data_IF_249973358766
#
_entry.id   IF_249973358766
#
_cell.length_a   1.000
_cell.length_b   1.000
_cell.length_c   1.000
_cell.angle_alpha   90.00
_cell.angle_beta   90.00
_cell.angle_gamma   90.00
#
_symmetry.space_group_name_H-M   'P 1'
#
loop_
_entity.id
_entity.type
_entity.pdbx_description
1 polymer ?
#
# COMPACT_ATOMS: atom_id res chain seq x y z
N UNK A 1 38.25 8.73 -14.94
CA UNK A 1 39.02 10.17 -14.54
C UNK A 1 40.52 10.38 -13.83
N UNK A 2 41.13 11.06 -15.14
CA UNK A 2 42.43 11.46 -14.69
C UNK A 2 42.94 12.38 -13.72
N UNK A 3 43.62 12.29 -12.48
CA UNK A 3 43.73 13.37 -11.69
C UNK A 3 44.10 13.90 -11.78
N UNK A 4 43.71 15.48 -11.48
CA UNK A 4 43.74 16.84 -11.71
C UNK A 4 44.57 17.29 -10.11
N UNK A 5 45.34 18.19 -9.86
CA UNK A 5 46.09 18.74 -9.13
C UNK A 5 45.04 19.71 -8.39
N UNK A 6 44.43 19.86 -7.34
CA UNK A 6 43.45 20.72 -6.75
C UNK A 6 42.56 19.95 -5.95
N UNK A 7 41.84 20.98 -5.33
CA UNK A 7 40.54 20.00 -4.30
C UNK A 7 39.43 19.09 -5.88
N UNK A 8 39.17 18.02 -6.18
CA UNK A 8 38.03 17.41 -6.88
C UNK A 8 37.33 16.59 -5.51
N UNK A 9 35.84 16.78 -6.36
CA UNK A 9 34.49 16.26 -6.30
C UNK A 9 34.13 15.08 -6.87
N UNK A 10 34.06 14.02 -6.43
CA UNK A 10 33.65 12.57 -7.04
C UNK A 10 32.34 12.89 -6.63
N UNK A 11 31.17 12.63 -7.73
CA UNK A 11 30.22 11.85 -7.62
C UNK A 11 30.00 10.43 -7.04
N UNK A 12 29.45 10.11 -6.53
CA UNK A 12 28.85 8.73 -6.35
C UNK A 12 27.92 8.38 -6.29
N UNK A 13 27.27 7.15 -6.45
CA UNK A 13 26.26 6.92 -6.53
C UNK A 13 25.49 7.28 -5.44
N UNK A 14 23.87 7.73 -4.96
CA UNK A 14 23.74 8.58 -3.96
C UNK A 14 23.18 6.97 -2.82
N UNK A 15 23.34 6.79 -1.47
CA UNK A 15 23.68 5.58 -0.90
C UNK A 15 22.55 6.39 0.36
N UNK A 16 21.83 5.71 0.64
CA UNK A 16 20.77 6.05 2.14
C UNK A 16 21.64 5.79 3.26
N UNK A 17 22.16 6.44 4.34
CA UNK A 17 22.38 6.53 5.47
C UNK A 17 21.46 6.73 6.79
N UNK A 18 21.52 6.13 7.56
CA UNK A 18 20.86 6.28 8.89
C UNK A 18 21.02 7.50 9.64
N UNK A 19 20.58 8.06 10.45
CA UNK A 19 20.52 9.27 11.23
C UNK A 19 21.68 8.69 11.97
N UNK A 20 22.51 9.12 12.75
CA UNK A 20 23.66 8.35 13.58
C UNK A 20 23.92 7.47 13.08
N UNK A 21 24.42 6.51 12.20
CA UNK A 21 24.96 5.50 11.50
C UNK A 21 26.79 5.48 11.34
N UNK A 22 27.98 5.14 11.38
CA UNK A 22 28.62 5.32 11.00
C UNK A 22 29.09 4.68 9.33
N UNK A 23 29.39 5.19 8.69
CA UNK A 23 29.98 4.88 7.18
C UNK A 23 31.70 5.14 6.97
N UNK A 24 32.28 4.15 6.34
CA UNK A 24 32.98 4.23 5.77
C UNK A 24 33.38 4.57 4.37
N UNK A 25 33.83 5.60 3.67
CA UNK A 25 34.41 5.46 2.49
C UNK A 25 35.83 4.83 2.26
N UNK A 26 35.98 4.16 1.45
CA UNK A 26 37.34 3.21 0.85
C UNK A 26 37.32 3.84 -0.59
N UNK A 27 38.96 4.42 -0.28
CA UNK A 27 39.39 4.90 -2.15
C UNK A 27 40.40 4.02 -1.97
N UNK A 28 40.10 3.05 -2.97
CA UNK A 28 41.33 1.97 -3.86
C UNK A 28 41.99 2.47 -5.25
N UNK A 29 43.15 2.18 -4.98
CA UNK A 29 43.82 2.21 -6.06
C UNK A 29 44.49 1.11 -6.98
N UNK A 30 43.54 0.71 -8.60
CA UNK A 30 43.94 -0.74 -8.97
C UNK A 30 45.54 -0.36 -9.98
N UNK A 31 46.13 1.08 -10.14
CA UNK A 31 46.57 0.80 -11.33
C UNK A 31 48.30 1.04 -10.40
N UNK A 32 48.93 1.33 -11.62
CA UNK A 32 50.68 1.50 -10.78
C UNK A 32 50.90 3.08 -10.54
N UNK A 33 50.23 3.70 -10.74
CA UNK A 33 50.12 5.07 -10.21
C UNK A 33 49.41 5.66 -8.80
N UNK A 34 50.64 6.85 -8.51
CA UNK A 34 50.05 7.10 -7.16
C UNK A 34 48.88 7.88 -6.77
N UNK A 35 48.29 7.77 -6.05
CA UNK A 35 47.29 8.72 -5.54
C UNK A 35 48.04 9.25 -4.04
N UNK A 36 48.13 10.84 -4.28
CA UNK A 36 48.26 11.72 -3.48
C UNK A 36 46.82 11.98 -2.88
N UNK A 37 46.25 12.23 -1.53
CA UNK A 37 45.49 13.03 -0.63
C UNK A 37 46.17 14.31 -0.24
N UNK A 38 45.58 15.20 0.02
CA UNK A 38 45.52 15.92 0.88
C UNK A 38 44.97 15.50 2.52
N UNK A 39 45.97 15.41 3.28
CA UNK A 39 45.82 15.05 5.25
C UNK A 39 45.89 16.30 6.10
N UNK A 40 45.35 16.40 7.36
CA UNK A 40 45.03 17.22 7.93
C UNK A 40 45.65 16.29 9.32
N UNK A 41 46.97 17.40 9.60
CA UNK A 41 47.35 16.67 10.73
C UNK A 41 47.50 17.53 11.89
N UNK A 42 47.88 17.04 13.14
CA UNK A 42 48.04 17.81 14.19
C UNK A 42 49.76 18.56 14.76
N UNK A 43 50.76 18.52 13.32
CA UNK A 43 51.68 19.03 13.64
C UNK A 43 51.88 20.13 12.16
N UNK A 44 52.52 21.23 12.47
CA UNK A 44 52.04 22.09 11.52
C UNK A 44 53.49 21.73 10.01
N UNK A 45 52.81 22.26 8.98
CA UNK A 45 53.66 21.80 7.75
C UNK A 45 54.74 22.85 7.94
N UNK A 46 56.15 22.38 7.94
CA UNK A 46 57.33 23.29 7.42
C UNK A 46 58.10 23.01 6.02
N UNK A 47 58.52 24.04 5.53
CA UNK A 47 58.71 24.33 4.80
C UNK A 47 60.16 23.43 4.80
N UNK A 48 61.31 23.04 3.16
CA UNK A 48 62.39 22.86 4.21
C UNK A 48 63.30 23.20 4.27
N UNK A 49 62.87 24.86 4.32
CA UNK A 49 63.87 25.32 5.10
C UNK A 49 63.51 25.28 7.09
N UNK A 50 62.37 24.47 7.30
CA UNK A 50 62.48 24.70 8.54
C UNK A 50 60.99 25.78 9.23
N UNK A 51 60.56 26.63 7.91
CA UNK A 51 59.71 27.69 8.65
C UNK A 51 58.31 27.08 8.59
N UNK A 52 57.51 27.19 9.39
CA UNK A 52 56.18 26.55 9.73
C UNK A 52 54.93 27.74 9.00
N UNK A 53 54.46 27.33 8.42
CA UNK A 53 53.19 27.69 7.27
C UNK A 53 52.49 28.18 8.21
N UNK A 54 51.39 27.18 8.65
CA UNK A 54 50.38 27.12 10.01
C UNK A 54 50.79 25.85 10.64
N UNK A 55 49.78 25.61 11.88
CA UNK A 55 49.19 25.23 12.79
C UNK A 55 48.01 24.63 12.60
N UNK A 56 47.89 23.53 12.26
CA UNK A 56 46.35 22.78 12.37
C UNK A 56 46.03 22.33 13.42
N UNK A 57 45.15 22.17 14.56
CA UNK A 57 44.80 21.07 15.38
C UNK A 57 43.27 20.23 14.80
N UNK A 58 44.15 19.36 14.19
CA UNK A 58 42.77 18.48 13.47
C UNK A 58 42.27 17.52 14.92
N UNK A 59 41.10 17.66 15.29
CA UNK A 59 40.65 16.21 16.27
C UNK A 59 40.12 14.81 15.50
N UNK A 60 41.96 14.49 15.95
CA UNK A 60 42.10 13.31 15.37
C UNK A 60 41.31 12.26 15.96
N UNK A 61 40.77 11.31 16.13
CA UNK A 61 39.73 10.41 17.30
C UNK A 61 39.79 9.07 16.61
N UNK A 62 40.35 8.22 17.37
CA UNK A 62 40.72 6.56 17.21
C UNK A 62 39.33 6.01 15.82
N UNK A 63 39.81 5.20 15.06
CA UNK A 63 38.73 4.56 14.42
C UNK A 63 38.09 5.68 13.18
N UNK A 64 38.26 7.07 12.96
CA UNK A 64 37.86 8.08 12.02
C UNK A 64 38.55 7.59 10.60
N UNK A 65 40.02 7.36 10.47
CA UNK A 65 40.86 7.44 9.30
C UNK A 65 41.60 6.15 9.34
N UNK A 66 41.78 5.43 8.40
CA UNK A 66 42.19 4.34 8.27
C UNK A 66 43.16 4.02 7.01
N UNK A 67 44.46 3.79 6.98
CA UNK A 67 45.95 4.14 5.78
C UNK A 67 45.81 2.61 5.55
N UNK A 68 46.38 1.83 4.75
CA UNK A 68 46.99 0.64 4.32
C UNK A 68 47.70 0.56 3.10
N UNK A 69 48.87 0.33 3.47
CA UNK A 69 50.04 0.39 2.15
C UNK A 69 49.34 -0.44 1.00
N UNK A 70 50.62 -0.20 -0.27
CA UNK A 70 50.33 -0.94 -1.60
C UNK A 70 50.66 -2.59 -1.02
N UNK A 71 51.18 -2.85 -0.38
CA UNK A 71 51.25 -4.74 0.08
C UNK A 71 49.91 -4.88 0.27
N UNK A 72 50.07 -6.48 -0.41
CA UNK A 72 48.86 -7.22 0.06
C UNK A 72 48.68 -7.64 1.15
N UNK A 73 49.89 -8.09 2.06
CA UNK A 73 49.96 -8.11 3.32
C UNK A 73 50.11 -6.62 4.49
N UNK A 74 50.27 -5.85 3.89
CA UNK A 74 50.19 -4.15 4.99
C UNK A 74 48.95 -4.24 5.48
N UNK A 75 48.91 -4.07 6.97
CA UNK A 75 47.58 -3.92 7.85
C UNK A 75 47.06 -2.96 7.72
N UNK A 76 46.00 -2.18 8.48
CA UNK A 76 45.06 -1.33 8.81
C UNK A 76 45.64 -0.45 9.66
N UNK A 77 46.08 0.81 9.14
CA UNK A 77 46.71 1.55 9.91
C UNK A 77 45.48 2.57 10.67
N UNK A 78 45.89 3.13 11.72
CA UNK A 78 44.37 3.94 12.04
C UNK A 78 45.45 5.68 12.11
N UNK A 79 44.65 6.68 11.74
CA UNK A 79 45.58 7.64 11.47
C UNK A 79 45.51 8.45 12.88
N UNK A 80 45.26 8.31 13.84
CA UNK A 80 45.09 8.91 15.15
C UNK A 80 47.09 8.44 15.59
N UNK A 81 46.88 7.36 15.29
CA UNK A 81 48.16 6.60 15.66
C UNK A 81 49.50 7.46 14.75
N UNK A 82 49.23 7.87 13.91
CA UNK A 82 50.03 8.45 12.56
C UNK A 82 49.67 10.14 12.92
N UNK A 83 49.44 10.33 13.74
CA UNK A 83 49.20 12.00 13.54
C UNK A 83 48.33 12.59 12.46
N UNK A 84 47.38 12.24 11.38
CA UNK A 84 46.90 12.37 10.69
C UNK A 84 45.45 12.18 9.71
N UNK A 85 44.76 12.55 9.25
CA UNK A 85 43.47 12.62 8.57
C UNK A 85 43.24 12.53 7.27
N UNK A 86 42.62 12.00 6.58
CA UNK A 86 42.08 12.44 5.03
C UNK A 86 41.05 13.60 4.97
N UNK A 87 41.33 14.53 4.26
CA UNK A 87 40.32 15.45 4.53
C UNK A 87 39.17 14.46 3.14
N UNK A 88 38.26 14.24 3.60
CA UNK A 88 37.15 13.69 2.69
C UNK A 88 35.91 14.05 3.49
N UNK A 89 35.07 14.90 2.40
CA UNK A 89 34.04 15.28 3.13
C UNK A 89 32.55 14.69 2.31
N UNK A 90 32.35 14.19 3.11
CA UNK A 90 31.29 13.38 2.96
C UNK A 90 30.15 14.76 2.24
N UNK A 91 29.58 14.58 1.55
CA UNK A 91 28.19 16.13 1.26
C UNK A 91 27.33 15.08 1.13
N UNK A 92 26.14 14.99 2.50
CA UNK A 92 25.12 14.09 2.56
C UNK A 92 24.06 15.33 2.59
N UNK A 93 23.25 14.90 1.69
CA UNK A 93 21.83 15.53 2.09
C UNK A 93 21.34 14.80 2.89
N UNK A 94 20.38 15.76 3.83
CA UNK A 94 19.38 15.07 4.19
C UNK A 94 18.05 14.94 3.52
N UNK A 95 17.94 13.90 3.97
CA UNK A 95 16.56 13.23 2.79
C UNK A 95 15.53 13.93 2.42
N UNK A 96 15.46 14.57 1.41
CA UNK A 96 14.79 15.73 1.08
C UNK A 96 13.68 14.75 1.01
N UNK A 97 12.39 15.79 1.92
CA UNK A 97 11.33 14.80 1.43
C UNK A 97 10.61 14.57 0.05
N UNK A 98 11.81 15.11 -0.45
CA UNK A 98 11.04 15.06 -2.34
C UNK A 98 10.84 13.70 -2.82
N UNK A 99 11.45 12.66 -2.11
CA UNK A 99 11.74 11.46 -2.69
C UNK A 99 10.65 10.63 -1.80
N UNK A 100 10.17 10.89 -0.67
CA UNK A 100 9.23 10.47 -0.13
C UNK A 100 7.61 10.69 -0.54
N UNK A 101 6.97 10.16 -1.43
CA UNK A 101 5.81 10.43 -2.12
C UNK A 101 5.00 10.91 -1.44
N UNK A 102 3.93 11.03 -1.84
CA UNK A 102 2.61 11.89 -1.02
C UNK A 102 1.81 11.14 -0.15
N UNK A 103 1.09 11.01 0.59
CA UNK A 103 0.17 9.79 1.21
C UNK A 103 -1.32 9.75 -0.38
N UNK A 104 -1.61 8.60 -0.58
CA UNK A 104 -2.30 8.50 -1.56
C UNK A 104 -4.08 8.94 -1.12
N UNK A 105 -4.52 9.47 -2.09
CA UNK A 105 -5.97 9.98 -1.93
C UNK A 105 -6.97 8.57 -2.69
N UNK A 106 -7.54 7.93 -1.62
CA UNK A 106 -8.01 6.64 -2.05
C UNK A 106 -9.22 6.52 -1.93
N UNK A 107 -10.25 5.45 -2.51
CA UNK A 107 -12.11 5.35 -1.95
C UNK A 107 -11.64 3.58 -2.14
N UNK A 108 -13.11 3.25 -1.61
CA UNK A 108 -12.87 2.04 -1.79
C UNK A 108 -14.62 2.14 -2.12
N UNK A 109 -15.25 0.85 -3.18
CA UNK A 109 -16.36 0.47 -3.10
C UNK A 109 -16.71 -0.96 -3.23
N UNK A 110 -17.87 -1.56 -2.60
CA UNK A 110 -18.29 -2.75 -2.91
C UNK A 110 -18.90 -3.08 -3.72
N UNK A 111 -18.82 -3.97 -4.83
CA UNK A 111 -20.01 -4.49 -5.77
C UNK A 111 -20.65 -5.59 -6.12
N UNK A 112 -21.38 -5.68 -6.05
CA UNK A 112 -22.57 -7.43 -6.08
C UNK A 112 -22.08 -8.06 -6.79
N UNK A 113 -21.15 -7.84 -7.55
CA UNK A 113 -20.05 -9.04 -8.43
C UNK A 113 -19.29 -9.95 -7.33
N UNK A 114 -19.06 -9.51 -5.86
CA UNK A 114 -18.96 -10.01 -4.93
C UNK A 114 -16.83 -9.68 -4.88
N UNK A 115 -16.83 -8.58 -4.86
CA UNK A 115 -15.30 -8.13 -5.15
C UNK A 115 -15.30 -6.28 -4.54
N UNK A 116 -14.59 -6.01 -3.91
CA UNK A 116 -14.13 -4.21 -3.34
C UNK A 116 -13.41 -4.07 -4.45
N UNK A 117 -13.42 -2.66 -5.10
CA UNK A 117 -12.99 -2.05 -5.84
C UNK A 117 -11.99 -0.73 -5.04
N UNK A 118 -10.61 -1.13 -4.70
CA UNK A 118 -9.46 0.60 -4.29
C UNK A 118 -9.12 1.04 -5.53
N UNK A 119 -9.37 2.32 -5.49
CA UNK A 119 -8.89 3.29 -6.31
C UNK A 119 -8.30 4.53 -5.69
N UNK A 120 -7.56 5.00 -6.49
CA UNK A 120 -6.80 6.01 -6.08
C UNK A 120 -6.06 7.25 -6.83
N UNK A 121 -5.91 8.28 -6.67
CA UNK A 121 -5.37 9.12 -7.79
C UNK A 121 -4.08 8.71 -7.81
N UNK A 122 -3.52 8.69 -9.10
CA UNK A 122 -1.92 9.29 -9.15
C UNK A 122 -1.00 10.05 -7.88
N UNK A 123 -0.10 9.72 -7.95
CA UNK A 123 0.57 10.36 -6.92
C UNK A 123 1.80 10.66 -7.66
N UNK A 124 2.51 12.34 -7.22
CA UNK A 124 3.76 12.70 -7.86
C UNK A 124 4.99 11.41 -7.41
N UNK A 125 5.59 11.88 -8.27
CA UNK A 125 6.75 10.67 -8.19
C UNK A 125 6.93 9.19 -7.70
N UNK A 126 5.40 8.96 -7.20
CA UNK A 126 5.36 7.41 -7.18
C UNK A 126 5.98 6.51 -8.25
N UNK A 127 6.68 5.27 -8.04
CA UNK A 127 7.24 4.88 -9.05
C UNK A 127 6.43 3.50 -9.17
N UNK A 128 5.14 2.88 -8.09
CA UNK A 128 4.59 2.09 -7.15
C UNK A 128 3.43 1.82 -6.32
N UNK A 129 2.71 1.20 -6.08
CA UNK A 129 2.02 1.37 -5.02
C UNK A 129 1.75 0.43 -4.63
N UNK A 130 1.48 -0.36 -3.31
CA UNK A 130 1.36 -1.21 -2.09
C UNK A 130 -0.20 -1.02 -1.65
N UNK A 131 -1.58 -1.78 -2.45
CA UNK A 131 -2.48 -1.91 -1.30
C UNK A 131 -2.51 -3.02 -0.34
N UNK A 132 -2.82 -2.40 0.47
CA UNK A 132 -3.10 -3.23 2.08
C UNK A 132 -4.42 -3.95 2.33
N UNK A 133 -4.89 -4.48 3.23
CA UNK A 133 -6.16 -4.71 3.47
C UNK A 133 -6.24 -5.28 5.11
N UNK A 134 -7.05 -5.20 5.86
CA UNK A 134 -7.19 -5.85 7.35
C UNK A 134 -8.90 -6.04 7.74
N UNK A 135 -9.17 -6.95 8.39
CA UNK A 135 -10.59 -7.22 8.95
C UNK A 135 -11.00 -6.09 9.59
N UNK A 136 -12.04 -5.48 9.75
CA UNK A 136 -12.51 -4.05 10.22
C UNK A 136 -12.60 -4.66 11.95
N UNK A 137 -12.59 -5.51 12.23
CA UNK A 137 -12.48 -5.79 13.84
C UNK A 137 -11.46 -5.65 14.40
N UNK A 138 -10.41 -5.52 13.55
CA UNK A 138 -9.39 -5.31 13.97
C UNK A 138 -8.49 -6.87 13.46
N UNK A 139 -7.12 -6.95 13.63
CA UNK A 139 -5.94 -7.69 13.41
C UNK A 139 -4.96 -6.40 12.40
N UNK A 140 -3.96 -7.62 11.76
CA UNK A 140 -2.47 -6.99 11.15
C UNK A 140 -3.30 -6.55 9.64
N UNK A 141 -2.59 -5.67 9.62
CA UNK A 141 -2.46 -5.02 7.82
C UNK A 141 -2.22 -6.09 7.16
N UNK A 142 -2.87 -6.61 5.97
CA UNK A 142 -2.22 -7.89 4.83
C UNK A 142 -1.20 -7.07 3.46
N UNK A 143 -0.44 -6.98 3.01
CA UNK A 143 0.30 -6.34 1.42
C UNK A 143 -1.05 -7.56 0.87
N UNK A 144 -1.71 -6.91 0.04
CA UNK A 144 -2.87 -7.47 -1.29
C UNK A 144 -2.37 -7.66 -2.77
N UNK A 145 -1.88 -6.58 -3.02
CA UNK A 145 -1.30 -6.14 -4.47
C UNK A 145 0.16 -5.43 -4.08
N UNK A 146 0.89 -5.24 -5.10
CA UNK A 146 2.27 -4.45 -5.45
C UNK A 146 1.72 -4.21 -6.72
N UNK A 147 2.22 -3.18 -7.63
CA UNK A 147 1.20 -2.29 -8.70
C UNK A 147 2.25 -1.26 -9.22
N UNK A 148 2.31 -1.13 -10.39
CA UNK A 148 3.00 -0.25 -10.99
C UNK A 148 2.53 1.35 -10.83
N UNK A 149 3.44 2.06 -11.64
CA UNK A 149 2.57 3.47 -11.49
C UNK A 149 1.68 4.07 -12.33
N UNK A 150 1.50 3.25 -13.42
CA UNK A 150 0.30 3.19 -14.35
C UNK A 150 -1.36 2.76 -13.63
N UNK A 151 -1.17 1.84 -12.33
CA UNK A 151 -2.33 1.23 -11.95
C UNK A 151 -2.92 2.37 -11.03
N UNK A 152 -3.94 2.66 -11.29
CA UNK A 152 -4.77 3.06 -10.28
C UNK A 152 -5.81 2.59 -9.45
N UNK A 153 -6.11 1.06 -10.16
CA UNK A 153 -7.20 0.39 -9.15
C UNK A 153 -6.42 -0.66 -9.21
N UNK A 154 -7.34 -1.58 -8.06
CA UNK A 154 -7.62 -2.94 -7.62
C UNK A 154 -8.77 -3.58 -7.46
N UNK A 155 -8.68 -4.64 -7.99
CA UNK A 155 -9.98 -5.57 -7.51
C UNK A 155 -9.62 -6.79 -6.66
N UNK A 156 -10.40 -6.17 -5.43
CA UNK A 156 -9.91 -7.39 -4.45
C UNK A 156 -11.21 -8.72 -4.76
N UNK A 157 -10.82 -9.52 -4.97
CA UNK A 157 -11.94 -10.50 -5.31
C UNK A 157 -11.30 -11.63 -4.20
N UNK A 158 -11.07 -11.71 -3.47
CA UNK A 158 -10.77 -12.28 -2.33
C UNK A 158 -11.41 -11.97 -0.95
N UNK A 159 -12.45 -11.23 -1.23
CA UNK A 159 -13.01 -10.97 0.49
C UNK A 159 -14.59 -12.15 0.69
N UNK A 160 -14.66 -11.85 1.53
CA UNK A 160 -15.62 -12.96 2.15
C UNK A 160 -16.75 -12.36 2.06
N UNK A 161 -17.96 -13.19 1.77
CA UNK A 161 -19.10 -11.68 1.67
C UNK A 161 -19.92 -11.91 3.16
N UNK A 162 -20.58 -10.26 3.29
CA UNK A 162 -21.21 -9.75 4.22
C UNK A 162 -19.79 -9.72 5.24
N UNK A 163 -18.60 -10.32 5.51
CA UNK A 163 -17.15 -9.35 5.91
C UNK A 163 -16.93 -8.27 5.72
N UNK A 164 -16.26 -7.19 6.60
CA UNK A 164 -16.39 -5.69 6.83
C UNK A 164 -14.83 -5.74 6.58
N UNK A 165 -14.22 -5.13 5.71
CA UNK A 165 -12.68 -4.37 5.63
C UNK A 165 -12.10 -3.43 5.42
N UNK A 166 -11.26 -3.11 6.16
CA UNK A 166 -10.38 -1.41 6.14
C UNK A 166 -9.47 -1.98 5.04
N UNK A 167 -9.00 -1.06 3.88
CA UNK A 167 -7.65 -0.80 3.50
C UNK A 167 -6.99 0.58 3.35
N UNK A 168 -5.65 0.80 2.84
CA UNK A 168 -4.83 1.49 2.22
C UNK A 168 -4.32 1.33 1.51
N UNK A 169 -3.79 2.34 1.16
CA UNK A 169 -2.73 2.13 -0.28
C UNK A 169 -1.86 3.44 0.41
N UNK A 170 -0.61 2.93 -0.12
CA UNK A 170 0.39 3.53 -0.02
C UNK A 170 1.42 3.49 -1.01
N UNK A 171 1.77 4.79 -1.65
CA UNK A 171 2.62 5.09 -2.70
C UNK A 171 3.84 4.80 -2.15
N UNK A 172 4.96 4.45 -3.41
CA UNK A 172 6.51 4.37 -2.34
C UNK A 172 7.52 4.72 -4.17
N UNK A 173 8.31 5.05 -3.85
CA UNK A 173 9.52 5.63 -4.48
C UNK A 173 10.28 4.79 -4.61
N UNK A 174 11.16 4.08 -5.72
CA UNK A 174 11.71 3.22 -6.13
C UNK A 174 13.67 3.80 -6.44
N UNK A 175 14.68 4.05 -5.62
CA UNK A 175 15.83 4.05 -6.14
C UNK A 175 17.06 3.46 -5.93
N UNK A 176 18.16 3.13 -6.81
CA UNK A 176 18.86 2.39 -6.62
C UNK A 176 18.21 0.84 -5.37
N UNK A 177 17.58 0.20 -5.90
CA UNK A 177 17.29 -1.20 -5.37
C UNK A 177 16.53 -1.08 -3.73
N UNK A 178 16.18 0.49 -3.10
CA UNK A 178 15.01 0.96 -2.36
C UNK A 178 14.06 1.52 -2.73
N UNK A 179 12.83 1.37 -2.12
CA UNK A 179 11.71 1.78 -1.97
C UNK A 179 11.40 3.08 -0.82
N UNK A 180 10.92 3.85 -1.32
CA UNK A 180 10.56 5.13 0.25
C UNK A 180 9.16 5.12 -0.20
N UNK A 181 8.53 5.07 1.22
CA UNK A 181 6.94 5.02 0.97
C UNK A 181 6.44 5.91 1.76
N UNK A 182 5.58 6.20 1.23
CA UNK A 182 4.28 7.50 2.21
C UNK A 182 4.08 7.12 2.94
N UNK A 183 3.39 8.37 3.93
CA UNK A 183 2.72 7.95 5.20
C UNK A 183 1.34 6.80 4.27
N UNK A 184 0.54 6.63 5.17
CA UNK A 184 -1.09 6.20 5.15
C UNK A 184 -2.12 6.24 5.48
N UNK A 185 -3.37 6.33 5.47
CA UNK A 185 -4.49 6.76 5.87
C UNK A 185 -5.18 5.60 5.86
N UNK A 186 -6.13 5.31 7.57
CA UNK A 186 -6.95 4.38 7.17
C UNK A 186 -8.41 4.86 6.61
N UNK A 187 -8.82 3.59 5.31
CA UNK A 187 -9.84 4.21 4.95
C UNK A 187 -11.03 3.68 5.22
N UNK A 188 -12.01 4.39 5.75
CA UNK A 188 -13.27 3.71 5.69
C UNK A 188 -13.43 2.33 5.77
N UNK A 189 -14.45 2.10 6.50
CA UNK A 189 -14.89 0.22 6.72
C UNK A 189 -16.15 0.17 5.74
N UNK A 190 -15.52 -0.83 4.79
CA UNK A 190 -16.20 -2.03 3.54
C UNK A 190 -16.56 -3.06 4.03
N UNK A 191 -18.05 -2.77 3.68
CA UNK A 191 -18.63 -4.19 3.68
C UNK A 191 -18.81 -5.23 2.60
N UNK A 192 -18.37 -6.45 2.39
CA UNK A 192 -18.28 -6.97 1.14
C UNK A 192 -19.60 -7.44 0.69
N UNK A 193 -20.26 -7.55 -0.75
CA UNK A 193 -21.52 -7.63 -1.18
C UNK A 193 -22.31 -9.07 -0.16
N UNK A 194 -23.29 -9.01 -0.10
CA UNK A 194 -23.81 -10.35 0.44
C UNK A 194 -23.67 -11.81 -0.14
N UNK A 195 -23.50 -12.32 0.18
CA UNK A 195 -23.64 -13.69 -0.78
C UNK A 195 -24.88 -14.43 -1.48
N UNK A 196 -25.01 -14.78 -2.87
CA UNK A 196 -25.99 -15.02 -3.38
C UNK A 196 -27.24 -15.68 -2.48
N UNK A 197 -28.49 -14.90 -2.76
CA UNK A 197 -29.83 -14.95 -1.91
C UNK A 197 -30.31 -16.41 -3.19
N UNK A 198 -30.89 -17.10 -2.19
CA UNK A 198 -31.62 -18.16 -3.21
C UNK A 198 -33.33 -18.04 -1.64
N UNK A 199 -34.48 -18.43 -2.74
CA UNK A 199 -35.53 -18.72 -2.08
C UNK A 199 -36.03 -20.16 -1.87
N UNK A 200 -36.13 -20.18 -0.71
CA UNK A 200 -36.58 -21.69 -0.15
C UNK A 200 -37.39 -22.81 -1.11
N UNK A 201 -38.40 -21.29 -0.96
CA UNK A 201 -39.94 -21.60 -1.04
C UNK A 201 -40.88 -20.81 -1.99
N UNK A 202 -41.74 -20.51 -2.71
CA UNK A 202 -43.04 -19.80 -3.26
C UNK A 202 -43.91 -20.53 -3.09
N UNK A 203 -45.45 -20.34 -2.91
CA UNK A 203 -46.59 -21.37 -2.22
C UNK A 203 -47.52 -20.15 -1.87
N UNK A 204 -49.02 -20.81 -2.94
CA UNK A 204 -50.28 -19.65 -3.24
C UNK A 204 -50.55 -19.84 -1.95
N UNK A 205 -51.00 -19.30 -1.19
CA UNK A 205 -51.98 -19.09 0.06
C UNK A 205 -53.52 -18.11 -0.10
N UNK A 206 -54.03 -18.37 0.99
CA UNK A 206 -55.49 -17.94 0.72
C UNK A 206 -55.32 -16.11 0.52
N UNK A 207 -54.83 -15.24 1.28
CA UNK A 207 -54.58 -14.35 1.46
C UNK A 207 -52.97 -13.43 0.40
N UNK A 208 -52.68 -14.76 -0.22
CA UNK A 208 -51.66 -13.97 -1.34
C UNK A 208 -50.64 -15.15 -1.72
N UNK A 209 -49.50 -14.79 -1.90
CA UNK A 209 -48.62 -15.73 -2.33
C UNK A 209 -47.29 -15.52 -1.06
N UNK A 210 -46.80 -16.72 -0.70
CA UNK A 210 -46.23 -16.37 0.25
C UNK A 210 -44.52 -16.69 -0.67
N UNK A 211 -43.72 -16.17 0.28
CA UNK A 211 -41.90 -16.28 -0.40
C UNK A 211 -41.72 -16.83 0.80
N UNK A 212 -40.36 -17.67 0.43
CA UNK A 212 -39.23 -17.89 2.19
C UNK A 212 -38.04 -17.70 1.61
N UNK A 213 -37.02 -17.10 1.88
CA UNK A 213 -36.12 -17.52 1.69
C UNK A 213 -34.75 -18.13 2.91
N UNK A 214 -33.59 -18.29 2.48
CA UNK A 214 -32.29 -18.59 3.56
C UNK A 214 -32.04 -16.73 4.12
N UNK A 215 -32.41 -16.44 5.56
CA UNK A 215 -31.40 -15.87 5.87
C UNK A 215 -30.09 -15.28 6.08
N UNK A 216 -29.65 -13.94 5.80
CA UNK A 216 -28.50 -13.79 6.12
C UNK A 216 -28.10 -12.82 7.08
N UNK A 217 -27.99 -13.40 7.98
CA UNK A 217 -27.79 -12.22 9.27
C UNK A 217 -27.27 -11.09 9.63
N UNK A 218 -25.98 -10.94 8.90
CA UNK A 218 -25.32 -10.11 8.31
C UNK A 218 -25.78 -9.17 7.92
N UNK A 219 -26.61 -9.16 6.57
CA UNK A 219 -27.35 -8.20 5.58
C UNK A 219 -28.31 -7.16 6.64
N UNK A 220 -28.45 -5.80 5.84
CA UNK A 220 -28.97 -4.98 6.43
C UNK A 220 -30.84 -5.24 6.43
N UNK A 221 -31.00 -5.92 5.04
CA UNK A 221 -32.10 -6.84 4.81
C UNK A 221 -32.14 -7.18 3.42
N UNK A 222 -33.53 -7.19 2.93
CA UNK A 222 -33.71 -7.49 1.25
C UNK A 222 -34.94 -6.40 1.07
N UNK A 223 -34.59 -6.75 -0.60
CA UNK A 223 -35.66 -6.22 -1.54
C UNK A 223 -36.39 -7.39 -2.41
N UNK A 224 -37.49 -7.44 -2.46
CA UNK A 224 -38.65 -8.60 -2.98
C UNK A 224 -39.11 -7.97 -4.09
N UNK A 225 -38.92 -8.56 -5.10
CA UNK A 225 -39.44 -8.18 -6.16
C UNK A 225 -40.16 -9.09 -7.39
N UNK A 226 -41.48 -8.96 -7.55
CA UNK A 226 -41.91 -9.44 -8.84
C UNK A 226 -42.17 -9.04 -10.15
N UNK A 227 -42.35 -10.61 -10.68
CA UNK A 227 -42.93 -10.08 -12.37
C UNK A 227 -44.01 -11.29 -12.91
N UNK A 228 -44.52 -10.64 -13.52
CA UNK A 228 -45.70 -11.57 -14.25
C UNK A 228 -44.51 -12.32 -15.29
N UNK A 229 -45.32 -13.43 -16.20
CA UNK A 229 -44.78 -14.16 -17.34
C UNK A 229 -44.98 -13.38 -18.59
N UNK A 230 -43.41 -13.26 -18.77
CA UNK A 230 -42.77 -12.21 -20.18
C UNK A 230 -42.88 -10.44 -19.80
N UNK A 231 -43.04 -10.34 -18.25
CA UNK A 231 -42.68 -8.75 -17.65
C UNK A 231 -41.52 -8.58 -16.89
N UNK A 232 -41.24 -7.34 -16.76
CA UNK A 232 -40.17 -6.79 -15.92
C UNK A 232 -40.35 -7.03 -14.53
N UNK A 233 -38.90 -7.40 -13.81
CA UNK A 233 -39.24 -7.43 -12.14
C UNK A 233 -39.52 -5.98 -11.74
N UNK A 234 -40.32 -6.15 -11.12
CA UNK A 234 -40.74 -5.01 -9.80
C UNK A 234 -41.06 -4.81 -8.30
N UNK A 235 -39.79 -3.81 -7.89
CA UNK A 235 -39.78 -3.86 -6.79
C UNK A 235 -41.41 -3.47 -5.66
N UNK A 236 -41.33 -4.82 -4.90
CA UNK A 236 -42.50 -4.88 -4.32
C UNK A 236 -42.25 -4.71 -2.74
N UNK A 237 -41.27 -5.01 -2.38
CA UNK A 237 -41.49 -4.72 -0.64
C UNK A 237 -39.60 -4.22 -0.26
N UNK A 238 -39.58 -3.56 0.40
CA UNK A 238 -37.97 -3.15 1.12
C UNK A 238 -38.40 -3.56 2.49
N UNK A 239 -37.26 -4.99 2.58
CA UNK A 239 -37.77 -5.14 4.32
C UNK A 239 -36.32 -4.99 5.08
N UNK A 240 -36.32 -4.64 6.44
CA UNK A 240 -35.05 -4.15 7.09
C UNK A 240 -34.87 -5.12 7.95
N UNK A 241 -33.78 -5.94 8.52
CA UNK A 241 -32.93 -6.62 9.33
C UNK A 241 -32.83 -8.00 8.35
N UNK A 242 -31.69 -8.12 8.47
CA UNK A 242 -31.07 -10.00 7.95
C UNK A 242 -32.01 -10.66 8.61
N UNK A 243 -32.64 -11.25 9.73
CA UNK A 243 -33.11 -12.44 10.17
C UNK A 243 -34.35 -12.97 9.37
N UNK A 244 -34.93 -11.84 8.97
CA UNK A 244 -36.13 -12.16 8.41
C UNK A 244 -36.07 -13.03 7.18
N UNK A 245 -37.01 -14.12 7.00
CA UNK A 245 -36.77 -15.30 5.87
C UNK A 245 -38.32 -15.24 5.38
N UNK A 246 -39.37 -14.54 5.32
CA UNK A 246 -40.27 -14.23 4.84
C UNK A 246 -41.54 -13.00 4.21
N UNK A 247 -42.01 -13.35 3.25
CA UNK A 247 -42.85 -12.00 2.83
C UNK A 247 -44.19 -12.72 2.27
N UNK A 248 -45.61 -11.84 2.74
CA UNK A 248 -46.52 -12.11 1.72
C UNK A 248 -47.07 -11.57 0.81
N UNK A 249 -47.33 -11.58 -0.08
CA UNK A 249 -47.60 -11.10 -1.03
C UNK A 249 -49.14 -10.91 -1.71
N UNK A 250 -49.78 -9.61 -0.60
CA UNK A 250 -50.96 -9.70 -0.69
C UNK A 250 -51.74 -9.18 -1.95
N UNK A 251 -51.22 -8.39 -2.74
CA UNK A 251 -51.41 -7.92 -3.83
C UNK A 251 -51.04 -8.67 -4.94
N UNK A 252 -50.59 -9.93 -5.16
CA UNK A 252 -50.45 -11.36 -6.37
C UNK A 252 -52.26 -10.89 -6.57
N UNK A 253 -52.58 -11.05 -7.77
CA UNK A 253 -53.92 -11.18 -8.51
C UNK A 253 -54.13 -13.05 -8.59
N UNK A 254 -55.57 -13.35 -8.39
CA UNK A 254 -55.95 -14.37 -8.71
C UNK A 254 -55.87 -15.40 -9.54
N UNK A 255 -55.45 -16.14 -10.23
CA UNK A 255 -55.48 -16.69 -11.19
C UNK A 255 -54.50 -16.19 -12.18
N UNK A 256 -53.50 -15.59 -11.70
CA UNK A 256 -52.40 -14.82 -12.64
C UNK A 256 -50.39 -15.68 -11.59
N UNK A 257 -49.64 -16.15 -12.65
CA UNK A 257 -48.42 -16.85 -12.55
C UNK A 257 -47.68 -15.31 -12.30
N UNK A 258 -46.48 -15.73 -11.36
CA UNK A 258 -45.55 -14.55 -11.03
C UNK A 258 -44.48 -15.23 -10.77
N UNK A 259 -43.06 -15.22 -11.15
CA UNK A 259 -41.91 -15.11 -10.30
C UNK A 259 -41.17 -13.89 -9.43
N UNK A 260 -40.82 -14.77 -8.68
CA UNK A 260 -40.45 -13.43 -7.20
C UNK A 260 -38.50 -13.96 -7.36
N UNK A 261 -37.58 -12.47 -6.87
CA UNK A 261 -36.59 -12.47 -6.62
C UNK A 261 -36.39 -11.77 -5.19
N UNK A 262 -35.46 -12.20 -4.25
CA UNK A 262 -35.03 -12.05 -3.52
C UNK A 262 -33.86 -11.24 -3.21
N UNK A 263 -33.43 -10.09 -2.99
CA UNK A 263 -31.74 -9.84 -3.02
C UNK A 263 -31.68 -9.17 -1.72
N UNK A 264 -30.55 -9.86 -0.80
CA UNK A 264 -30.20 -9.37 0.28
C UNK A 264 -29.32 -7.84 -0.16
N UNK A 265 -29.25 -6.92 1.27
CA UNK A 265 -28.52 -6.06 0.41
C UNK A 265 -27.55 -4.81 2.12
N UNK A 266 -26.61 -5.03 2.16
CA UNK A 266 -25.39 -4.24 2.70
C UNK A 266 -25.84 -2.56 2.35
N UNK A 267 -25.44 -1.38 3.95
CA UNK A 267 -25.43 -0.68 3.62
C UNK A 267 -24.29 -0.20 3.49
N UNK A 268 -24.09 0.93 2.39
CA UNK A 268 -22.41 1.53 2.44
C UNK A 268 -22.13 2.77 1.99
N UNK A 269 -21.19 3.67 2.42
CA UNK A 269 -21.18 5.02 2.21
C UNK A 269 -21.60 5.26 1.08
N UNK A 270 -21.29 4.72 -0.10
CA UNK A 270 -21.63 5.11 -1.11
C UNK A 270 -22.77 4.46 -2.00
N UNK A 271 -23.71 4.43 -1.06
CA UNK A 271 -24.93 3.33 -1.28
C UNK A 271 -24.82 1.74 -1.32
N UNK A 272 -25.95 1.19 -1.46
CA UNK A 272 -26.29 0.11 -1.18
C UNK A 272 -25.72 -1.12 -2.35
N UNK A 273 -24.91 -2.42 -1.73
CA UNK A 273 -24.53 -3.04 -2.71
C UNK A 273 -25.63 -4.43 -2.21
N UNK A 274 -25.91 -5.43 -3.08
CA UNK A 274 -26.92 -6.28 -3.19
C UNK A 274 -25.85 -7.65 -3.58
N UNK A 275 -26.97 -8.43 -3.13
CA UNK A 275 -26.57 -9.90 -3.07
C UNK A 275 -26.64 -10.35 -4.81
N UNK A 276 -26.29 -11.39 -5.01
CA UNK A 276 -26.56 -11.81 -6.74
C UNK A 276 -28.28 -12.94 -5.60
N UNK A 277 -29.10 -13.07 -7.55
CA UNK A 277 -30.11 -14.05 -6.54
C UNK A 277 -30.24 -14.93 -7.84
N UNK A 278 -31.37 -15.50 -7.70
CA UNK A 278 -32.12 -16.72 -8.79
C UNK A 278 -33.39 -16.47 -8.43
N UNK A 279 -34.16 -16.38 -9.54
CA UNK A 279 -35.59 -16.26 -10.08
C UNK A 279 -36.31 -17.84 -9.03
N UNK A 280 -37.47 -17.24 -8.57
CA UNK A 280 -38.30 -18.50 -8.33
C UNK A 280 -38.80 -19.27 -9.08
N UNK A 281 -39.52 -20.70 -9.40
CA UNK A 281 -40.04 -20.90 -10.18
C UNK A 281 -41.30 -19.94 -10.51
N UNK A 282 -42.40 -20.21 -11.53
CA UNK A 282 -43.40 -19.67 -11.58
C UNK A 282 -44.39 -20.33 -10.35
N UNK A 283 -45.36 -19.44 -9.94
CA UNK A 283 -46.52 -20.13 -8.88
C UNK A 283 -47.38 -19.32 -9.35
N UNK A 284 -48.74 -19.80 -9.48
CA UNK A 284 -49.96 -19.49 -10.02
C UNK A 284 -50.71 -18.87 -8.60
N UNK A 285 -51.08 -17.47 -8.70
CA UNK A 285 -52.35 -17.83 -7.17
C UNK A 285 -53.47 -18.34 -7.35
N UNK A 286 -53.80 -19.02 -6.60
CA UNK A 286 -55.07 -19.51 -6.16
C UNK A 286 -56.02 -18.73 -5.89
#
# INVERSE_FOLDING_TARGET
EQPVAGVQTVTVPEVMLKQGSRYSVVITNSGISYISFGVEANAGYKTSGGSKWFTSTAGIESGQTFHKGASATAEWSDGKTKNWTVRIKAHTRTLNQSWVPDTPVFQVKAYNSGYNLVSWKKVSKATGYYVYRKPAAGGKWSKIADVGTSTLKYKDSKVKANASYRYTVKAYYEASGKRYYSKYTTGDVVKAAPSLQKISSVKSEKKGIRIRWNPQKKCNGYYIYRKKKGGSYQLIKRISGGNLSSYLDKKAQKGVSYYYVVKAYVKEPYGNTYSKYKSSSAVKRK
#
